data_IF_466301641560
#
_entry.id   IF_466301641560
#
_cell.length_a   1.000
_cell.length_b   1.000
_cell.length_c   1.000
_cell.angle_alpha   90.00
_cell.angle_beta   90.00
_cell.angle_gamma   90.00
#
_symmetry.space_group_name_H-M   'P 1'
#
loop_
_entity.id
_entity.type
_entity.pdbx_description
1 polymer ?
#
# COMPACT_ATOMS: atom_id res chain seq x y z
N UNK A 1 -0.58 7.00 -10.33
CA UNK A 1 -1.87 6.16 -10.51
C UNK A 1 -2.44 6.26 -8.92
N UNK A 2 -3.53 7.14 -9.06
CA UNK A 2 -3.82 7.17 -7.68
C UNK A 2 -5.12 6.57 -7.12
N UNK A 3 -4.58 5.53 -5.75
CA UNK A 3 -4.78 4.39 -5.25
C UNK A 3 -5.33 4.83 -3.83
N UNK A 4 -6.60 4.41 -3.09
CA UNK A 4 -7.54 4.28 -2.31
C UNK A 4 -7.05 3.50 -1.59
N UNK A 5 -5.89 3.54 -0.08
CA UNK A 5 -5.92 2.46 0.94
C UNK A 5 -7.03 1.81 1.79
N UNK A 6 -7.84 2.86 1.64
CA UNK A 6 -8.99 2.32 2.55
C UNK A 6 -9.55 1.62 1.92
N UNK A 7 -10.04 0.94 0.89
CA UNK A 7 -11.01 0.53 0.11
C UNK A 7 -10.15 -0.85 -0.76
N UNK A 8 -9.07 -1.53 0.24
CA UNK A 8 -8.38 -2.51 -0.61
C UNK A 8 -9.57 -3.53 -0.71
N UNK A 9 -9.79 -3.94 -1.98
CA UNK A 9 -10.81 -5.69 -2.17
C UNK A 9 -9.85 -6.72 -1.70
N UNK A 10 -9.86 -7.60 -0.57
CA UNK A 10 -9.53 -8.32 -0.43
C UNK A 10 -10.41 -9.94 -0.37
N UNK A 11 -9.35 -11.25 -1.13
CA UNK A 11 -10.47 -12.17 -1.31
C UNK A 11 -9.83 -12.96 0.09
N UNK A 12 -10.51 -14.02 1.08
CA UNK A 12 -9.82 -14.77 1.67
C UNK A 12 -9.77 -16.12 1.24
N UNK A 13 -8.90 -17.34 2.54
CA UNK A 13 -9.01 -18.38 1.46
C UNK A 13 -10.25 -19.24 1.64
N UNK A 14 -11.21 -19.13 1.53
CA UNK A 14 -12.69 -19.09 1.28
C UNK A 14 -13.33 -18.98 -0.11
N UNK A 15 -12.83 -17.91 -0.26
CA UNK A 15 -12.73 -16.95 -1.81
C UNK A 15 -14.19 -15.95 -1.58
N UNK A 16 -14.18 -15.62 -0.34
CA UNK A 16 -15.10 -14.01 -0.31
C UNK A 16 -14.43 -13.11 0.06
N UNK A 17 -15.42 -12.39 -0.84
CA UNK A 17 -14.69 -10.68 -1.21
C UNK A 17 -15.03 -9.73 -0.02
N UNK A 18 -13.63 -8.78 0.43
CA UNK A 18 -14.43 -8.29 1.48
C UNK A 18 -13.02 -6.91 1.42
N UNK A 19 -13.71 -5.56 2.30
CA UNK A 19 -12.88 -4.30 1.71
C UNK A 19 -12.05 -4.22 2.72
N UNK A 20 -10.76 -3.74 2.73
CA UNK A 20 -10.21 -3.42 4.29
C UNK A 20 -9.58 -1.99 4.04
N UNK A 21 -10.01 -1.28 4.84
CA UNK A 21 -8.69 -0.15 5.04
C UNK A 21 -7.58 -0.21 6.22
N UNK A 22 -6.32 0.03 4.55
CA UNK A 22 -5.01 -0.68 5.43
C UNK A 22 -3.90 0.74 5.25
N UNK A 23 -5.26 2.04 5.60
CA UNK A 23 -4.21 3.18 5.43
C UNK A 23 -3.60 3.55 6.44
N UNK A 24 -3.88 3.44 7.43
CA UNK A 24 -4.05 4.03 8.59
C UNK A 24 -2.56 2.92 9.26
N UNK A 25 -2.86 1.71 8.91
CA UNK A 25 -1.63 0.63 9.57
C UNK A 25 -0.24 0.86 8.74
N UNK A 26 -0.43 1.11 7.51
CA UNK A 26 0.91 0.68 6.40
C UNK A 26 1.49 2.27 6.68
N UNK A 27 1.05 3.67 7.25
CA UNK A 27 1.02 4.87 7.07
C UNK A 27 1.78 5.03 8.42
N UNK A 28 1.38 4.47 9.86
CA UNK A 28 2.06 4.31 10.88
C UNK A 28 3.61 3.10 10.52
N UNK A 29 3.13 2.64 9.71
CA UNK A 29 4.30 1.86 9.79
C UNK A 29 5.69 2.16 9.27
N UNK A 30 5.19 2.96 7.92
CA UNK A 30 6.00 3.41 7.21
C UNK A 30 6.83 4.75 8.16
N UNK A 31 6.23 5.43 8.68
CA UNK A 31 6.25 6.79 9.73
C UNK A 31 7.10 6.11 10.69
N UNK A 32 7.00 5.02 11.41
CA UNK A 32 7.34 4.78 12.76
C UNK A 32 9.53 3.87 12.62
N UNK A 33 9.24 3.56 10.45
CA UNK A 33 10.33 2.56 10.73
C UNK A 33 11.50 3.48 9.80
N UNK A 34 10.87 4.67 9.09
CA UNK A 34 11.58 4.90 8.01
C UNK A 34 12.58 6.64 8.52
N UNK A 35 13.61 6.89 8.36
CA UNK A 35 14.72 7.64 8.36
C UNK A 35 14.20 9.17 7.10
N UNK A 36 13.81 8.66 5.98
CA UNK A 36 14.00 9.32 4.84
C UNK A 36 12.67 9.99 4.86
N UNK A 37 13.63 11.44 4.74
CA UNK A 37 11.84 12.85 5.04
C UNK A 37 11.16 12.77 3.67
N UNK A 38 11.10 12.06 2.04
CA UNK A 38 10.44 11.51 1.44
C UNK A 38 9.34 10.58 1.88
N UNK A 39 10.35 9.53 2.88
CA UNK A 39 9.24 8.48 3.23
C UNK A 39 8.14 9.07 4.01
N UNK A 40 8.48 9.49 4.86
CA UNK A 40 7.49 10.47 5.90
C UNK A 40 6.56 11.40 5.33
N UNK A 41 6.87 11.79 3.98
CA UNK A 41 6.11 12.78 3.68
C UNK A 41 4.88 11.48 2.98
N UNK A 42 5.04 10.46 2.16
CA UNK A 42 4.19 9.36 2.10
C UNK A 42 3.52 9.16 3.09
N UNK A 43 4.20 8.24 4.14
CA UNK A 43 3.61 7.92 5.11
C UNK A 43 2.30 8.86 5.72
N UNK A 44 2.59 10.21 5.75
CA UNK A 44 1.64 11.55 6.60
C UNK A 44 0.48 11.25 6.06
N UNK A 45 0.65 11.21 3.78
CA UNK A 45 0.08 11.57 3.54
C UNK A 45 -0.93 10.39 3.11
N UNK A 46 -0.47 8.97 3.27
CA UNK A 46 -1.25 7.69 3.44
C UNK A 46 -1.97 7.66 4.87
N UNK A 47 -1.32 8.00 5.72
CA UNK A 47 -2.45 7.97 6.71
C UNK A 47 -3.64 8.87 7.16
N UNK A 48 -3.07 10.28 6.43
CA UNK A 48 -4.49 11.48 6.86
C UNK A 48 -5.09 11.25 5.96
N UNK A 49 -4.93 11.25 4.61
CA UNK A 49 -6.32 11.25 3.42
C UNK A 49 -6.34 9.58 2.61
N UNK A 50 -5.30 8.69 2.92
CA UNK A 50 -6.01 6.95 2.56
C UNK A 50 -6.01 7.48 1.30
N UNK A 51 -6.18 7.89 -0.01
CA UNK A 51 -5.89 8.08 -0.86
C UNK A 51 -5.06 8.84 -1.74
N UNK A 52 -3.84 7.96 -2.07
CA UNK A 52 -2.58 9.20 -2.50
C UNK A 52 -2.44 8.50 -4.16
N UNK A 53 -1.60 9.73 -4.84
CA UNK A 53 -1.10 9.50 -5.90
C UNK A 53 0.09 9.05 -5.99
N UNK A 54 0.07 7.40 -6.55
CA UNK A 54 1.29 6.46 -6.52
C UNK A 54 2.08 6.15 -7.63
N UNK A 55 3.46 6.93 -7.80
CA UNK A 55 4.07 7.12 -8.97
C UNK A 55 5.35 5.73 -8.51
N UNK A 56 6.02 5.51 -9.56
CA UNK A 56 6.91 4.37 -9.61
C UNK A 56 8.16 4.45 -8.07
N UNK A 57 8.20 5.03 -8.00
CA UNK A 57 9.39 5.51 -6.78
C UNK A 57 8.60 4.58 -5.39
N UNK A 58 7.23 5.59 -5.10
CA UNK A 58 6.71 5.66 -3.95
C UNK A 58 5.84 3.78 -3.89
N UNK A 59 5.59 3.85 -5.09
CA UNK A 59 5.02 2.18 -5.12
C UNK A 59 6.47 1.18 -4.94
N UNK A 60 7.39 1.21 -4.96
CA UNK A 60 8.16 0.42 -4.71
C UNK A 60 8.31 0.41 -3.06
N UNK A 61 8.22 1.42 -2.77
CA UNK A 61 8.72 2.11 -1.19
C UNK A 61 6.87 1.21 -0.73
N UNK A 62 6.18 1.44 -0.67
CA UNK A 62 4.64 0.77 -0.53
C UNK A 62 4.86 -0.21 -0.34
N UNK A 63 5.33 -1.10 -1.37
CA UNK A 63 5.38 -2.58 -1.59
C UNK A 63 6.17 -3.27 -0.41
N UNK A 64 7.89 -2.68 -0.49
CA UNK A 64 8.44 -3.19 1.06
C UNK A 64 7.97 -3.01 2.28
N UNK A 65 7.18 -2.06 2.69
CA UNK A 65 6.41 -1.76 3.59
C UNK A 65 5.17 -3.03 4.11
N UNK A 66 4.57 -2.99 2.38
CA UNK A 66 3.23 -4.20 2.84
C UNK A 66 3.47 -5.47 3.01
N UNK A 67 5.02 -5.58 2.15
CA UNK A 67 5.21 -6.89 2.56
C UNK A 67 6.27 -8.08 3.69
N UNK A 68 6.09 -6.41 4.46
CA UNK A 68 6.75 -6.54 5.79
C UNK A 68 5.63 -6.88 7.07
N UNK A 69 4.42 -5.66 6.95
CA UNK A 69 3.81 -5.61 7.72
C UNK A 69 2.28 -6.39 7.76
N UNK A 70 1.74 -6.89 6.39
CA UNK A 70 0.43 -7.14 6.28
C UNK A 70 0.75 -8.99 5.74
N UNK A 71 -0.41 -9.50 6.18
CA UNK A 71 -0.96 -11.05 5.51
C UNK A 71 -0.80 -11.21 3.97
N UNK A 72 -0.58 -11.92 4.05
CA UNK A 72 -0.49 -12.57 2.75
C UNK A 72 -1.98 -12.25 1.71
N UNK A 73 -2.87 -12.37 1.92
CA UNK A 73 -3.79 -12.30 1.66
C UNK A 73 -4.24 -10.51 1.09
N UNK A 74 -4.04 -10.02 2.06
CA UNK A 74 -3.55 -8.67 1.82
C UNK A 74 -2.30 -8.06 1.02
N UNK A 75 -1.72 -8.81 0.80
CA UNK A 75 -0.38 -8.47 -0.17
C UNK A 75 -0.68 -8.89 -1.58
N UNK A 76 -1.36 -9.96 -1.79
CA UNK A 76 -2.04 -10.51 -2.82
C UNK A 76 -2.77 -9.50 -3.86
N UNK A 77 -3.48 -8.51 -3.01
CA UNK A 77 -4.64 -7.68 -3.05
C UNK A 77 -4.11 -6.24 -3.66
N UNK A 78 -2.82 -5.96 -3.31
CA UNK A 78 -2.35 -4.80 -3.02
C UNK A 78 -0.96 -4.93 -4.19
N UNK A 79 -0.03 -5.32 -4.06
CA UNK A 79 1.17 -6.03 -4.33
C UNK A 79 1.47 -5.70 -6.33
N UNK A 80 0.33 -6.51 -6.43
CA UNK A 80 0.37 -6.74 -8.65
C UNK A 80 0.04 -4.86 -8.90
N UNK A 81 -1.13 -4.45 -7.96
CA UNK A 81 -1.23 -3.10 -8.34
C UNK A 81 -0.43 -1.88 -8.16
N UNK A 82 0.91 -2.15 -7.31
CA UNK A 82 1.95 -1.55 -7.39
C UNK A 82 2.90 -1.52 -7.98
N UNK A 83 3.40 -3.15 -8.11
CA UNK A 83 4.03 -3.88 -9.13
C UNK A 83 4.06 -3.55 -10.59
N UNK A 84 2.64 -3.34 -11.12
CA UNK A 84 2.29 -2.52 -12.12
C UNK A 84 2.65 -1.27 -12.51
N UNK A 85 2.46 -0.56 -11.13
CA UNK A 85 2.85 0.69 -11.90
C UNK A 85 4.49 0.93 -11.62
N UNK A 86 5.52 -0.36 -11.16
CA UNK A 86 6.79 0.02 -11.16
C UNK A 86 7.05 -0.65 -12.52
N UNK A 87 6.82 -1.69 -12.90
CA UNK A 87 7.01 -2.19 -14.62
C UNK A 87 5.90 -2.30 -15.11
N UNK A 88 5.30 -1.54 -15.49
CA UNK A 88 4.21 -1.62 -16.40
C UNK A 88 4.38 -2.70 -17.84
N UNK A 89 3.27 -3.59 -17.45
CA UNK A 89 3.07 -4.48 -18.39
C UNK A 89 2.95 -4.02 -20.16
N UNK A 90 3.92 -4.18 -21.05
CA UNK A 90 3.54 -3.57 -22.22
C UNK A 90 2.51 -4.04 -23.11
#
# INVERSE_FOLDING_TARGET
MKIDFRNIQVKDIEGNNSTLDVSKELGNTIYGKTADIGELELARDIYKNGKVDVDATNAAIIVKYVREVFLAFVQEAICPILEDIINPKK
#
